data_IF_712859986917
#
_entry.id   IF_712859986917
#
_cell.length_a   1.000
_cell.length_b   1.000
_cell.length_c   1.000
_cell.angle_alpha   90.00
_cell.angle_beta   90.00
_cell.angle_gamma   90.00
#
_symmetry.space_group_name_H-M   'P 1'
#
loop_
_entity.id
_entity.type
_entity.pdbx_description
1 polymer ?
#
# COMPACT_ATOMS: atom_id res chain seq x y z
N UNK A 1 -1.71 73.66 32.97
CA UNK A 1 -1.67 72.79 31.48
C UNK A 1 -1.72 71.06 31.67
N UNK A 2 -2.54 70.91 31.59
CA UNK A 2 -3.06 69.39 32.25
C UNK A 2 -2.49 68.62 31.05
N UNK A 3 -1.35 67.56 31.54
CA UNK A 3 -0.71 66.48 30.61
C UNK A 3 -1.58 65.30 30.63
N UNK A 4 -2.28 64.49 29.94
CA UNK A 4 -3.02 63.22 29.71
C UNK A 4 -2.03 62.40 29.77
N UNK A 5 -2.21 61.36 30.48
CA UNK A 5 -1.76 60.06 30.09
C UNK A 5 -2.63 58.79 29.70
N UNK A 6 -1.70 58.79 28.67
CA UNK A 6 -2.63 57.30 27.46
C UNK A 6 -2.19 56.08 28.53
N UNK A 7 -3.73 55.46 28.65
CA UNK A 7 -3.56 54.28 28.55
C UNK A 7 -3.62 52.98 27.85
N UNK A 8 -2.62 52.29 27.56
CA UNK A 8 -2.75 51.15 26.36
C UNK A 8 -2.88 50.27 26.86
N UNK A 9 -4.37 49.64 26.77
CA UNK A 9 -4.83 48.19 26.51
C UNK A 9 -4.17 47.42 25.73
N UNK A 10 -3.41 46.42 26.30
CA UNK A 10 -2.83 45.44 25.51
C UNK A 10 -4.20 44.12 25.18
N UNK A 11 -4.55 44.44 23.86
CA UNK A 11 -5.11 43.08 23.52
C UNK A 11 -4.29 41.72 23.44
N UNK A 12 -4.65 41.07 24.04
CA UNK A 12 -3.94 39.75 24.01
C UNK A 12 -4.74 38.91 23.15
N UNK A 13 -4.20 38.91 21.72
CA UNK A 13 -4.25 37.96 20.86
C UNK A 13 -4.18 36.85 20.87
N UNK A 14 -4.73 36.16 21.49
CA UNK A 14 -4.32 34.26 21.63
C UNK A 14 -4.72 33.60 19.93
N UNK A 15 -3.37 33.65 19.25
CA UNK A 15 -3.53 33.34 17.68
C UNK A 15 -3.07 31.88 18.44
N UNK A 16 -4.35 30.78 18.28
CA UNK A 16 -4.41 29.83 17.93
C UNK A 16 -3.96 28.82 16.57
N UNK A 17 -2.72 28.92 16.74
CA UNK A 17 -2.05 27.84 15.52
C UNK A 17 -1.64 26.49 15.50
N UNK A 18 -3.32 26.03 15.11
CA UNK A 18 -3.51 24.59 14.80
C UNK A 18 -2.50 24.49 13.72
N UNK A 19 -0.56 24.37 14.16
CA UNK A 19 0.11 23.51 13.07
C UNK A 19 0.10 22.76 13.59
N UNK A 20 -0.08 21.25 13.01
CA UNK A 20 0.35 20.03 13.23
C UNK A 20 1.64 19.70 12.25
N UNK A 21 2.53 20.09 12.56
CA UNK A 21 4.01 20.08 12.37
C UNK A 21 4.51 18.73 13.40
N UNK A 22 4.36 17.57 13.24
CA UNK A 22 5.37 16.53 13.46
C UNK A 22 7.03 17.11 14.45
N UNK A 23 6.86 17.97 14.92
CA UNK A 23 8.19 18.22 15.53
C UNK A 23 8.73 17.35 16.83
N UNK A 24 8.57 16.32 16.70
CA UNK A 24 9.15 15.07 17.53
C UNK A 24 9.69 13.95 16.72
N UNK A 25 10.79 13.29 17.50
CA UNK A 25 11.79 12.64 16.71
C UNK A 25 12.16 11.40 18.20
N UNK A 26 11.15 10.41 18.10
CA UNK A 26 11.54 9.21 18.84
C UNK A 26 13.27 8.92 18.41
N UNK A 27 13.68 8.84 20.29
CA UNK A 27 15.58 8.40 20.34
C UNK A 27 15.85 7.86 21.31
N UNK A 28 16.66 6.59 21.34
CA UNK A 28 16.68 5.86 22.09
C UNK A 28 17.95 5.92 22.82
N UNK A 29 17.87 5.93 24.39
CA UNK A 29 19.41 6.22 25.14
C UNK A 29 19.81 4.69 25.24
N UNK A 30 21.13 5.37 25.97
CA UNK A 30 22.11 4.43 26.54
C UNK A 30 21.90 2.61 27.13
N UNK A 31 20.63 3.20 27.94
CA UNK A 31 19.96 1.92 28.57
C UNK A 31 18.56 1.47 27.42
N UNK A 32 18.62 1.58 26.33
CA UNK A 32 17.69 1.21 25.25
C UNK A 32 16.47 1.22 25.13
N UNK A 33 16.30 2.86 26.10
CA UNK A 33 15.10 2.96 26.26
C UNK A 33 14.61 4.22 25.67
N UNK A 34 13.74 3.92 25.00
CA UNK A 34 12.81 5.17 23.97
C UNK A 34 12.05 6.16 24.66
N UNK A 35 12.45 7.62 24.11
CA UNK A 35 11.46 8.89 24.40
C UNK A 35 11.37 9.65 23.31
N UNK A 36 11.02 10.88 23.31
CA UNK A 36 11.05 12.15 22.17
C UNK A 36 11.54 13.28 22.74
N UNK A 37 12.20 13.75 21.65
CA UNK A 37 12.99 14.87 21.59
C UNK A 37 11.98 16.01 20.87
N UNK A 38 11.93 17.40 21.04
CA UNK A 38 11.88 18.24 19.83
C UNK A 38 13.28 18.71 19.26
N UNK A 39 12.92 19.80 18.21
CA UNK A 39 14.38 19.80 16.94
C UNK A 39 15.36 20.40 17.91
N UNK A 40 15.53 21.11 18.89
CA UNK A 40 16.32 21.71 19.89
C UNK A 40 17.04 20.36 20.48
N UNK A 41 16.70 19.18 20.42
CA UNK A 41 17.60 18.66 21.27
C UNK A 41 16.33 18.02 22.66
N UNK A 42 15.75 18.82 23.06
CA UNK A 42 14.99 18.89 23.93
C UNK A 42 14.17 18.34 24.35
N UNK A 43 14.18 17.14 25.82
CA UNK A 43 13.64 16.29 25.95
C UNK A 43 12.06 16.32 26.04
N UNK A 44 11.08 15.73 25.23
CA UNK A 44 9.52 16.24 25.64
C UNK A 44 9.15 15.11 26.19
N UNK A 45 9.05 14.20 25.85
CA UNK A 45 9.20 12.83 26.64
C UNK A 45 9.63 11.98 26.87
N UNK A 46 9.75 11.08 28.17
CA UNK A 46 11.18 10.75 28.95
C UNK A 46 11.51 9.68 27.91
N UNK A 47 12.40 8.96 28.34
CA UNK A 47 13.42 8.03 27.63
C UNK A 47 12.90 6.45 28.94
N UNK A 48 11.22 6.38 28.51
CA UNK A 48 11.15 5.26 29.77
C UNK A 48 10.49 3.72 29.00
N UNK A 49 10.46 4.33 27.82
CA UNK A 49 9.70 2.93 27.09
C UNK A 49 10.44 2.19 25.99
N UNK A 50 10.18 1.41 26.22
CA UNK A 50 10.65 0.28 25.52
C UNK A 50 10.69 0.07 24.30
N UNK A 51 9.47 0.30 23.77
CA UNK A 51 9.47 0.55 22.07
C UNK A 51 8.31 1.61 21.76
N UNK A 52 8.37 1.98 20.63
CA UNK A 52 7.12 3.49 20.21
C UNK A 52 7.00 2.97 18.50
N UNK A 53 5.83 3.83 18.36
CA UNK A 53 5.67 3.66 17.07
C UNK A 53 6.77 4.19 16.44
N UNK A 54 6.28 4.19 14.95
CA UNK A 54 7.30 4.90 14.01
C UNK A 54 6.80 6.67 13.78
N UNK A 55 5.49 6.96 13.77
CA UNK A 55 4.49 8.44 14.04
C UNK A 55 3.81 8.51 14.56
N UNK A 56 3.66 9.87 14.91
CA UNK A 56 2.06 10.05 15.58
C UNK A 56 0.99 9.99 14.54
N UNK A 57 -0.13 9.50 14.60
CA UNK A 57 -0.73 9.27 14.06
C UNK A 57 -2.57 9.59 14.22
N UNK A 58 -3.16 10.97 14.09
CA UNK A 58 -4.29 11.68 14.14
C UNK A 58 -3.65 12.10 16.39
N UNK A 59 -2.26 12.25 16.04
CA UNK A 59 -1.99 12.86 17.45
C UNK A 59 -1.75 12.09 18.96
N UNK A 60 -1.79 11.05 18.44
CA UNK A 60 -1.52 9.77 19.19
C UNK A 60 -0.15 8.72 18.33
N UNK A 61 0.39 8.03 19.67
CA UNK A 61 1.20 7.31 19.06
C UNK A 61 1.38 5.80 20.37
N UNK A 62 1.59 4.71 19.24
CA UNK A 62 2.04 3.92 20.62
C UNK A 62 3.18 3.64 21.26
N UNK A 63 2.87 3.20 22.32
CA UNK A 63 4.20 2.90 23.24
C UNK A 63 4.14 1.55 23.88
N UNK A 64 5.31 0.97 23.99
CA UNK A 64 5.17 -0.32 24.67
C UNK A 64 6.14 -0.01 26.40
N UNK A 65 5.84 -0.77 27.41
CA UNK A 65 6.54 -0.79 28.60
C UNK A 65 6.12 -1.75 29.16
N UNK A 66 6.99 -2.75 29.72
CA UNK A 66 6.82 -4.10 30.26
C UNK A 66 6.18 -5.00 29.86
N UNK A 67 6.20 -5.28 28.62
CA UNK A 67 5.52 -5.96 27.74
C UNK A 67 4.08 -5.61 27.27
N UNK A 68 3.53 -4.41 27.79
CA UNK A 68 2.27 -3.94 27.69
C UNK A 68 1.86 -2.49 26.59
N UNK A 69 1.43 -2.23 25.72
CA UNK A 69 0.83 -1.01 24.99
C UNK A 69 0.07 -0.65 25.68
N UNK A 70 0.48 0.72 25.20
CA UNK A 70 -0.52 1.66 25.10
C UNK A 70 -0.40 3.13 24.15
N UNK A 71 -0.95 4.03 24.34
CA UNK A 71 -0.45 5.43 23.52
C UNK A 71 -0.89 6.86 24.40
N UNK A 72 0.05 7.55 23.84
CA UNK A 72 0.50 8.46 24.05
C UNK A 72 0.16 9.58 23.23
N UNK A 73 -0.22 10.59 23.39
CA UNK A 73 -0.05 12.35 22.70
C UNK A 73 1.15 12.88 22.95
N UNK A 74 1.15 13.80 22.11
CA UNK A 74 2.31 14.41 21.36
C UNK A 74 3.26 15.04 22.89
N UNK A 75 2.43 15.59 23.85
CA UNK A 75 3.01 15.94 25.10
C UNK A 75 3.65 14.80 26.49
N UNK A 76 3.49 13.48 25.63
CA UNK A 76 3.76 12.04 26.26
C UNK A 76 3.02 12.08 27.30
N UNK A 77 1.58 11.99 27.40
CA UNK A 77 0.33 12.09 28.31
C UNK A 77 0.24 10.71 27.44
N UNK A 78 -0.30 9.71 28.91
CA UNK A 78 -0.91 8.49 28.80
C UNK A 78 -2.35 8.96 28.01
N UNK A 79 -2.93 8.64 26.67
CA UNK A 79 -4.31 8.48 26.30
C UNK A 79 -4.86 7.21 26.08
N UNK A 80 -3.80 5.99 26.03
CA UNK A 80 -4.74 4.68 26.54
C UNK A 80 -4.17 4.30 27.34
N UNK A 81 -4.12 3.47 28.34
CA UNK A 81 -3.65 2.73 29.23
C UNK A 81 -2.77 1.93 28.84
N UNK A 82 -1.30 1.79 29.04
CA UNK A 82 -0.26 0.58 28.87
C UNK A 82 -1.29 -0.86 29.56
N UNK A 83 -2.11 -1.11 29.19
CA UNK A 83 -2.56 -2.50 29.68
C UNK A 83 -2.67 -3.51 27.93
N UNK A 84 -2.41 -3.14 27.00
CA UNK A 84 -2.73 -4.50 26.16
C UNK A 84 -1.31 -5.21 25.77
N UNK A 85 -1.77 -6.22 25.58
CA UNK A 85 -0.97 -7.58 25.17
C UNK A 85 -0.23 -7.79 23.69
N UNK A 86 -0.98 -6.66 22.91
CA UNK A 86 -0.88 -6.21 21.60
C UNK A 86 -1.16 -5.28 20.91
N UNK A 87 -1.16 -4.69 20.23
CA UNK A 87 -1.30 -3.42 19.29
C UNK A 87 -1.45 -3.05 17.92
N UNK A 88 -2.29 -2.91 17.05
CA UNK A 88 -1.81 -2.29 15.57
C UNK A 88 -1.86 -0.73 16.17
N UNK A 89 -1.23 0.05 14.61
CA UNK A 89 -1.18 1.31 14.81
C UNK A 89 -2.68 2.12 14.21
N UNK A 90 -3.00 3.31 14.66
CA UNK A 90 -4.28 3.37 14.80
C UNK A 90 -4.23 4.38 13.42
N UNK A 91 -5.23 3.95 12.44
CA UNK A 91 -5.52 3.43 11.28
C UNK A 91 -7.47 3.88 11.16
N UNK A 92 -7.49 5.09 10.07
CA UNK A 92 -8.88 5.14 9.67
C UNK A 92 -9.79 5.59 10.90
N UNK A 93 -9.40 5.98 12.36
CA UNK A 93 -10.20 6.31 13.73
C UNK A 93 -10.46 4.90 15.01
N UNK A 94 -10.01 3.69 14.22
CA UNK A 94 -9.96 2.23 15.24
C UNK A 94 -8.23 1.92 15.58
N UNK A 95 -8.49 1.43 16.90
CA UNK A 95 -6.84 0.41 17.08
C UNK A 95 -7.39 -0.56 17.39
N UNK A 96 -7.13 -1.65 16.60
CA UNK A 96 -6.79 -3.04 17.16
C UNK A 96 -5.75 -3.24 18.35
N UNK A 97 -6.42 -4.40 19.30
CA UNK A 97 -5.81 -4.29 20.47
C UNK A 97 -5.78 -5.72 20.87
N UNK A 98 -4.89 -6.44 21.59
CA UNK A 98 -5.19 -7.83 21.95
C UNK A 98 -5.69 -7.29 23.72
N UNK A 99 -6.02 -8.01 24.50
CA UNK A 99 -6.29 -8.42 25.79
C UNK A 99 -7.42 -9.32 25.84
N UNK A 100 -6.08 -10.13 27.19
CA UNK A 100 -7.15 -11.96 27.48
C UNK A 100 -6.51 -12.83 26.37
N UNK A 101 -5.89 -12.68 25.18
CA UNK A 101 -5.21 -13.11 24.10
C UNK A 101 -6.41 -13.16 22.96
N UNK A 102 -7.46 -12.20 22.89
CA UNK A 102 -7.86 -12.13 22.06
C UNK A 102 -7.95 -10.74 22.11
N UNK A 103 -8.00 -10.70 19.76
CA UNK A 103 -8.32 -9.13 19.34
C UNK A 103 -9.90 -8.46 19.61
N UNK A 104 -9.70 -6.97 19.91
CA UNK A 104 -10.78 -6.12 19.71
C UNK A 104 -10.38 -4.90 18.93
N UNK A 105 -11.14 -3.68 19.09
CA UNK A 105 -10.65 -2.08 19.14
C UNK A 105 -11.71 -1.41 19.32
N UNK A 106 -10.62 -0.53 19.57
CA UNK A 106 -10.95 0.17 20.35
C UNK A 106 -10.58 2.07 19.40
N UNK A 107 -11.45 3.03 19.65
CA UNK A 107 -11.35 4.16 19.57
C UNK A 107 -9.77 4.80 19.83
N UNK A 108 -9.63 6.33 19.51
CA UNK A 108 -8.49 7.58 20.48
C UNK A 108 -8.71 7.26 21.78
N UNK A 109 -10.29 7.28 22.03
CA UNK A 109 -10.37 7.44 23.89
C UNK A 109 -10.09 6.46 24.25
N UNK A 110 -9.82 5.30 23.68
CA UNK A 110 -9.39 4.14 24.42
C UNK A 110 -10.93 2.98 24.83
N UNK A 111 -12.28 3.68 23.91
CA UNK A 111 -13.67 2.89 24.57
C UNK A 111 -13.52 1.97 23.26
N UNK A 112 -13.79 0.69 23.93
CA UNK A 112 -13.90 -0.41 23.07
C UNK A 112 -15.43 -0.27 21.87
N UNK A 113 -15.26 -0.21 20.67
CA UNK A 113 -16.10 -0.48 19.68
C UNK A 113 -16.53 -1.48 19.31
N UNK A 114 -15.71 -2.54 19.04
CA UNK A 114 -15.39 -3.85 19.15
C UNK A 114 -15.16 -4.90 19.81
N UNK A 115 -15.78 -5.41 20.26
CA UNK A 115 -15.42 -6.43 21.44
C UNK A 115 -14.16 -7.49 21.04
N UNK A 116 -13.18 -7.90 22.24
CA UNK A 116 -12.24 -8.90 22.32
C UNK A 116 -12.92 -10.28 21.98
N UNK A 117 -13.19 -10.59 20.42
CA UNK A 117 -13.26 -12.18 20.31
C UNK A 117 -12.58 -12.81 19.56
N UNK A 118 -11.50 -11.79 18.46
CA UNK A 118 -10.94 -12.51 17.57
C UNK A 118 -9.43 -12.99 17.76
N UNK A 119 -9.01 -13.86 17.15
CA UNK A 119 -7.73 -14.62 17.45
C UNK A 119 -6.46 -13.77 17.28
N UNK A 120 -7.10 -13.19 15.86
CA UNK A 120 -6.01 -11.50 15.50
C UNK A 120 -7.01 -10.73 14.59
N UNK A 121 -6.24 -9.45 14.35
CA UNK A 121 -6.72 -8.51 13.79
C UNK A 121 -5.82 -7.70 13.11
N UNK A 122 -5.84 -7.10 12.41
CA UNK A 122 -5.09 -6.11 11.42
C UNK A 122 -5.86 -4.66 11.26
N UNK A 123 -5.35 -3.66 11.35
CA UNK A 123 -5.53 -2.32 11.43
C UNK A 123 -6.80 -2.02 9.76
N UNK A 124 -7.14 -1.44 10.12
CA UNK A 124 -8.56 -0.65 9.53
C UNK A 124 -7.41 -0.02 7.88
N UNK A 125 -8.31 -0.66 6.81
CA UNK A 125 -7.93 -0.14 5.27
C UNK A 125 -8.86 -0.01 4.34
N UNK A 126 -9.20 0.93 3.59
CA UNK A 126 -10.56 1.10 2.95
C UNK A 126 -11.65 0.87 3.38
N UNK A 127 -12.33 0.88 4.71
CA UNK A 127 -13.07 1.02 5.89
C UNK A 127 -13.29 -0.33 6.04
N UNK A 128 -12.09 -1.03 5.91
CA UNK A 128 -12.58 -2.92 6.16
C UNK A 128 -11.34 -3.31 7.17
N UNK A 129 -11.66 -3.81 8.00
CA UNK A 129 -11.04 -4.66 9.19
C UNK A 129 -11.18 -6.06 8.81
N UNK A 130 -9.44 -6.44 8.69
CA UNK A 130 -9.41 -8.02 8.55
C UNK A 130 -9.50 -8.87 10.13
N UNK A 131 -10.27 -9.68 10.24
CA UNK A 131 -9.96 -10.60 11.32
C UNK A 131 -10.10 -11.85 11.20
N UNK A 132 -9.26 -12.42 12.14
CA UNK A 132 -9.15 -14.01 12.47
C UNK A 132 -10.07 -14.39 13.42
N UNK A 133 -10.85 -15.57 12.86
CA UNK A 133 -11.65 -16.37 14.48
C UNK A 133 -11.79 -18.11 13.75
N UNK A 134 -10.99 -18.93 14.42
CA UNK A 134 -11.20 -20.07 14.43
C UNK A 134 -9.94 -20.45 13.40
N UNK A 135 -8.84 -19.69 13.03
CA UNK A 135 -8.12 -20.62 12.54
C UNK A 135 -8.65 -19.77 10.45
N UNK A 136 -9.79 -18.96 10.44
CA UNK A 136 -10.29 -18.60 9.15
C UNK A 136 -10.00 -17.01 9.19
N UNK A 137 -9.76 -16.33 8.08
CA UNK A 137 -9.98 -14.45 8.25
C UNK A 137 -11.32 -14.52 7.58
N UNK A 138 -11.78 -13.53 7.45
CA UNK A 138 -12.84 -12.52 7.13
C UNK A 138 -12.90 -10.95 7.52
N UNK A 139 -13.68 -10.28 6.79
CA UNK A 139 -13.88 -8.57 7.02
C UNK A 139 -15.18 -8.06 7.97
N UNK A 140 -14.81 -7.14 8.53
CA UNK A 140 -15.53 -6.50 9.56
C UNK A 140 -15.80 -4.94 8.86
N UNK A 141 -16.54 -4.29 8.99
CA UNK A 141 -17.35 -2.63 9.14
C UNK A 141 -16.78 -2.27 10.19
N UNK A 142 -16.12 -1.00 10.46
CA UNK A 142 -16.22 -0.01 11.88
C UNK A 142 -17.12 -0.37 12.76
N UNK A 143 -18.47 -1.01 12.42
CA UNK A 143 -19.02 -1.29 13.63
C UNK A 143 -18.84 -2.13 14.19
N UNK A 144 -18.20 -3.19 13.66
CA UNK A 144 -18.12 -4.76 13.94
C UNK A 144 -18.94 -5.35 13.17
N UNK A 145 -19.66 -5.12 12.13
CA UNK A 145 -20.42 -5.82 11.42
C UNK A 145 -19.79 -6.94 10.22
N UNK A 146 -19.83 -8.35 10.17
CA UNK A 146 -19.38 -8.87 9.17
C UNK A 146 -19.51 -8.15 7.68
N UNK A 147 -18.76 -8.38 7.04
CA UNK A 147 -19.07 -8.09 5.58
C UNK A 147 -18.90 -9.54 4.94
N UNK A 148 -18.18 -10.19 5.23
CA UNK A 148 -17.76 -11.41 4.63
C UNK A 148 -18.20 -12.25 5.82
N UNK A 149 -18.46 -13.74 5.81
CA UNK A 149 -18.36 -14.67 6.43
C UNK A 149 -16.79 -15.06 6.90
N UNK A 150 -16.78 -15.25 8.08
CA UNK A 150 -14.81 -15.50 8.97
C UNK A 150 -14.66 -16.59 8.37
N UNK A 151 -14.51 -17.35 6.95
CA UNK A 151 -14.68 -18.31 6.69
C UNK A 151 -13.62 -19.00 5.85
N UNK A 152 -12.57 -17.65 5.07
CA UNK A 152 -11.77 -18.62 4.42
C UNK A 152 -10.31 -19.01 4.84
N UNK A 153 -9.52 -19.61 4.63
CA UNK A 153 -8.10 -19.74 5.02
C UNK A 153 -7.21 -18.81 4.72
N UNK A 154 -7.23 -17.76 3.41
CA UNK A 154 -6.30 -16.11 3.90
C UNK A 154 -7.74 -15.12 3.07
N UNK A 155 -6.92 -14.09 3.77
CA UNK A 155 -7.74 -12.89 3.20
C UNK A 155 -6.75 -12.15 3.17
N UNK A 156 -6.82 -11.24 1.75
CA UNK A 156 -5.73 -9.95 1.48
C UNK A 156 -6.36 -9.00 1.67
N UNK A 157 -5.81 -7.96 2.04
CA UNK A 157 -5.90 -6.52 2.15
C UNK A 157 -6.75 -6.29 0.78
N UNK A 158 -7.83 -5.25 1.09
CA UNK A 158 -8.25 -4.29 0.25
C UNK A 158 -7.53 -3.44 -0.81
N UNK A 159 -7.46 -3.62 -1.60
CA UNK A 159 -6.75 -2.28 -3.07
C UNK A 159 -7.69 -2.32 -3.63
N UNK A 160 -7.61 -0.75 -3.90
CA UNK A 160 -8.86 -0.39 -5.58
C UNK A 160 -10.15 -1.00 -5.27
N UNK A 161 -10.89 -0.77 -3.91
CA UNK A 161 -12.33 -1.64 -3.49
C UNK A 161 -12.32 -3.19 -4.03
N UNK A 162 -11.13 -3.80 -4.18
CA UNK A 162 -11.41 -5.39 -4.28
C UNK A 162 -10.09 -5.85 -2.94
N UNK A 163 -10.31 -7.25 -2.95
CA UNK A 163 -9.62 -8.11 -2.12
C UNK A 163 -10.05 -9.58 -2.84
N UNK A 164 -8.61 -10.18 -2.79
CA UNK A 164 -8.59 -11.15 -3.31
C UNK A 164 -8.65 -12.77 -1.93
N UNK A 165 -9.42 -13.59 -1.71
CA UNK A 165 -9.45 -14.83 -0.86
C UNK A 165 -9.05 -15.90 -1.42
N UNK A 166 -8.31 -16.59 -0.15
CA UNK A 166 -8.53 -18.07 -1.00
C UNK A 166 -9.42 -19.11 0.38
N UNK A 167 -9.38 -20.06 -0.13
CA UNK A 167 -10.77 -21.16 0.32
C UNK A 167 -10.36 -22.82 -0.21
N UNK A 168 -9.91 -23.11 0.32
CA UNK A 168 -9.79 -25.08 -0.47
C UNK A 168 -8.50 -24.83 -1.29
N UNK A 169 -7.62 -24.11 -1.24
CA UNK A 169 -6.15 -23.87 -2.13
C UNK A 169 -6.87 -23.39 -3.56
N UNK A 170 -8.28 -22.43 -3.61
CA UNK A 170 -8.88 -22.10 -4.63
C UNK A 170 -8.87 -20.20 -4.39
N UNK A 171 -8.42 -19.48 -5.08
CA UNK A 171 -8.60 -18.31 -5.11
C UNK A 171 -9.92 -17.70 -5.75
N UNK A 172 -10.41 -16.57 -5.43
CA UNK A 172 -11.33 -15.85 -5.99
C UNK A 172 -10.89 -14.33 -5.34
N UNK A 173 -12.18 -13.40 -5.80
CA UNK A 173 -12.07 -12.15 -5.38
C UNK A 173 -13.12 -11.62 -4.50
N UNK A 174 -13.73 -10.90 -3.35
CA UNK A 174 -14.89 -10.21 -2.79
C UNK A 174 -14.70 -8.75 -3.39
N UNK A 175 -15.88 -8.04 -3.53
CA UNK A 175 -16.07 -7.13 -3.52
C UNK A 175 -16.40 -6.25 -2.20
N UNK A 176 -16.38 -4.34 -1.99
CA UNK A 176 -16.86 -3.94 -0.63
C UNK A 176 -18.23 -4.40 -0.16
N UNK A 177 -19.08 -4.76 -0.86
CA UNK A 177 -20.10 -5.15 -0.04
C UNK A 177 -19.83 -6.87 0.82
N UNK A 178 -18.93 -7.84 0.13
CA UNK A 178 -18.67 -8.23 0.86
C UNK A 178 -18.53 -10.05 -0.28
N UNK A 179 -19.44 -9.50 -1.12
CA UNK A 179 -19.95 -10.38 -2.46
C UNK A 179 -18.34 -10.58 -3.19
N UNK A 180 -18.54 -12.57 -2.84
CA UNK A 180 -17.66 -13.19 -4.00
C UNK A 180 -18.14 -12.84 -5.21
N UNK A 181 -17.44 -12.01 -6.09
CA UNK A 181 -17.63 -11.84 -7.65
C UNK A 181 -17.31 -12.81 -8.47
N UNK A 182 -16.71 -13.84 -8.43
CA UNK A 182 -16.07 -15.00 -9.19
C UNK A 182 -16.62 -16.20 -8.07
N UNK A 183 -16.69 -17.35 -7.71
CA UNK A 183 -16.73 -19.05 -7.41
C UNK A 183 -15.39 -19.09 -7.64
N UNK A 184 -14.90 -19.05 -5.90
CA UNK A 184 -13.28 -19.47 -5.75
C UNK A 184 -13.16 -20.90 -6.74
N UNK A 185 -12.18 -20.64 -7.72
CA UNK A 185 -11.63 -21.89 -8.64
C UNK A 185 -10.72 -21.71 -9.13
N UNK A 186 -9.80 -20.80 -8.80
CA UNK A 186 -8.84 -19.92 -9.35
C UNK A 186 -7.41 -20.41 -8.97
N UNK A 187 -6.39 -20.94 -9.46
CA UNK A 187 -5.23 -21.39 -8.82
C UNK A 187 -4.10 -20.38 -8.83
N UNK A 188 -4.41 -19.36 -8.96
CA UNK A 188 -3.56 -18.24 -9.06
C UNK A 188 -3.96 -16.64 -9.53
N UNK A 189 -3.93 -15.98 -8.41
CA UNK A 189 -4.50 -14.36 -9.41
C UNK A 189 -3.73 -13.64 -8.93
N UNK A 190 -3.70 -12.15 -9.54
CA UNK A 190 -3.22 -11.01 -9.62
C UNK A 190 -4.40 -10.45 -8.73
N UNK A 191 -3.42 -9.37 -8.12
CA UNK A 191 -4.54 -7.84 -7.77
C UNK A 191 -5.81 -7.35 -8.84
N UNK A 192 -6.72 -6.42 -8.59
CA UNK A 192 -6.69 -5.65 -9.78
C UNK A 192 -6.09 -4.28 -9.93
N UNK A 193 -6.08 -4.19 -11.55
CA UNK A 193 -5.34 -2.89 -11.33
C UNK A 193 -6.15 -2.56 -12.92
N UNK A 194 -5.98 -1.39 -13.07
CA UNK A 194 -6.96 -0.52 -14.29
C UNK A 194 -8.51 -1.00 -14.08
N UNK A 195 -8.92 -1.73 -13.24
CA UNK A 195 -9.86 -2.28 -13.17
C UNK A 195 -10.62 -3.72 -13.78
N UNK A 196 -9.22 -4.35 -13.86
CA UNK A 196 -8.86 -5.60 -14.22
C UNK A 196 -7.82 -6.72 -13.24
N UNK A 197 -7.96 -8.30 -13.58
CA UNK A 197 -7.29 -9.04 -12.79
C UNK A 197 -6.82 -9.98 -13.79
N UNK A 198 -5.28 -10.40 -13.31
CA UNK A 198 -5.42 -11.91 -14.24
C UNK A 198 -5.69 -13.00 -13.19
N UNK A 199 -5.88 -13.77 -13.76
CA UNK A 199 -6.63 -14.94 -13.14
C UNK A 199 -6.05 -16.57 -13.54
N UNK A 200 -5.65 -17.55 -13.26
CA UNK A 200 -4.72 -18.92 -13.40
C UNK A 200 -5.83 -19.68 -13.12
N UNK A 201 -5.83 -20.61 -14.65
CA UNK A 201 -6.96 -22.06 -14.47
C UNK A 201 -6.68 -22.97 -15.43
N UNK A 202 -6.32 -24.08 -14.81
CA UNK A 202 -5.39 -25.54 -15.79
C UNK A 202 -4.02 -24.66 -16.11
N UNK A 203 -3.43 -24.49 -15.47
CA UNK A 203 -1.99 -23.65 -15.85
C UNK A 203 -1.94 -22.45 -16.90
N UNK A 204 -3.67 -21.73 -17.61
CA UNK A 204 -2.83 -20.88 -18.48
C UNK A 204 -3.92 -19.91 -17.89
N UNK A 205 -3.44 -18.21 -17.95
CA UNK A 205 -3.96 -17.37 -17.86
C UNK A 205 -4.88 -16.72 -18.51
N UNK A 206 -5.58 -15.92 -17.95
CA UNK A 206 -6.87 -14.74 -18.37
C UNK A 206 -6.98 -13.90 -17.68
N UNK A 207 -7.66 -12.87 -17.90
CA UNK A 207 -8.63 -11.35 -17.35
C UNK A 207 -9.33 -11.36 -17.21
N UNK A 208 -10.15 -10.95 -16.27
CA UNK A 208 -11.34 -10.90 -16.19
C UNK A 208 -11.54 -9.43 -15.52
N UNK A 209 -12.68 -8.72 -15.83
CA UNK A 209 -12.92 -7.37 -15.12
C UNK A 209 -13.67 -7.48 -13.76
N UNK A 210 -13.66 -6.44 -13.50
CA UNK A 210 -14.84 -6.10 -11.71
C UNK A 210 -15.82 -6.58 -11.76
N UNK A 211 -16.80 -7.33 -12.31
CA UNK A 211 -17.66 -8.10 -12.83
C UNK A 211 -17.72 -9.56 -12.67
N UNK A 212 -16.26 -9.92 -13.01
CA UNK A 212 -16.10 -11.27 -12.62
C UNK A 212 -15.71 -11.84 -14.16
N UNK A 213 -16.29 -11.08 -15.23
CA UNK A 213 -16.73 -11.48 -16.43
C UNK A 213 -15.42 -11.24 -17.08
N UNK A 214 -15.04 -12.71 -17.69
CA UNK A 214 -13.48 -13.25 -18.48
C UNK A 214 -13.63 -12.10 -20.01
N UNK A 215 -12.39 -11.47 -20.11
CA UNK A 215 -12.22 -10.60 -20.80
C UNK A 215 -11.29 -10.93 -21.91
N UNK A 216 -10.40 -12.07 -21.84
CA UNK A 216 -9.73 -13.11 -22.57
C UNK A 216 -9.81 -14.73 -21.86
N UNK A 217 -9.68 -15.51 -22.79
CA UNK A 217 -9.63 -16.98 -22.69
C UNK A 217 -8.70 -17.03 -22.10
N UNK A 218 -8.54 -18.06 -21.21
CA UNK A 218 -7.21 -19.37 -21.04
C UNK A 218 -6.27 -19.02 -21.90
N UNK A 219 -5.28 -18.72 -22.26
CA UNK A 219 -4.49 -19.11 -23.40
C UNK A 219 -3.03 -18.33 -22.82
N UNK A 220 -2.56 -17.50 -21.88
CA UNK A 220 -1.44 -17.09 -21.60
C UNK A 220 -0.70 -17.97 -20.72
N UNK A 221 0.51 -18.39 -20.87
CA UNK A 221 1.60 -18.53 -19.69
C UNK A 221 1.56 -18.02 -18.79
N UNK A 222 1.77 -16.67 -18.90
CA UNK A 222 1.71 -15.46 -17.71
C UNK A 222 1.22 -14.33 -18.35
N UNK A 223 0.42 -13.79 -17.19
CA UNK A 223 0.23 -11.94 -17.64
C UNK A 223 0.87 -11.21 -16.28
N UNK A 224 1.10 -10.10 -16.91
CA UNK A 224 1.55 -8.48 -15.58
C UNK A 224 0.19 -8.27 -15.79
N UNK A 225 -0.11 -7.23 -14.70
CA UNK A 225 -1.07 -6.31 -14.29
C UNK A 225 -1.16 -5.15 -15.33
N UNK A 226 -2.33 -5.04 -15.51
CA UNK A 226 -2.64 -3.55 -16.56
C UNK A 226 -1.97 -2.44 -15.64
N UNK A 227 -1.30 -1.70 -16.94
CA UNK A 227 -0.65 -0.37 -16.73
C UNK A 227 -1.44 0.36 -17.94
N UNK A 228 -1.22 1.68 -17.74
CA UNK A 228 -2.24 2.53 -18.59
C UNK A 228 -2.47 2.07 -19.64
N UNK A 229 -3.80 1.23 -19.40
CA UNK A 229 -4.38 0.56 -20.30
C UNK A 229 -3.99 -0.80 -21.11
N UNK A 230 -2.94 -1.13 -20.85
CA UNK A 230 -2.17 -2.17 -21.53
C UNK A 230 -1.75 -3.16 -20.56
N UNK A 231 -1.95 -4.47 -21.04
CA UNK A 231 -0.89 -5.25 -20.15
C UNK A 231 -0.23 -6.11 -20.92
N UNK A 232 1.29 -6.48 -20.15
CA UNK A 232 1.95 -7.24 -21.36
C UNK A 232 1.48 -8.78 -20.54
N UNK A 233 1.51 -9.79 -21.72
CA UNK A 233 0.66 -10.81 -21.90
C UNK A 233 2.09 -11.70 -22.46
N UNK A 234 2.48 -12.90 -22.16
CA UNK A 234 3.45 -14.04 -22.44
C UNK A 234 2.57 -15.05 -23.06
N UNK A 235 2.88 -15.94 -24.32
CA UNK A 235 2.06 -16.94 -24.98
C UNK A 235 3.56 -17.56 -25.40
N UNK A 236 3.78 -18.92 -25.77
CA UNK A 236 4.82 -20.00 -26.35
C UNK A 236 6.19 -19.10 -25.64
N UNK A 237 6.62 -18.62 -24.57
CA UNK A 237 7.84 -18.04 -24.26
C UNK A 237 8.34 -16.93 -24.06
N UNK A 238 7.29 -16.20 -25.12
CA UNK A 238 7.42 -14.67 -25.85
C UNK A 238 6.04 -13.55 -25.33
N UNK A 239 6.36 -12.60 -25.16
CA UNK A 239 5.59 -11.45 -24.89
C UNK A 239 5.24 -10.63 -26.04
N UNK A 240 3.93 -10.30 -25.55
CA UNK A 240 3.22 -9.18 -26.51
C UNK A 240 2.05 -8.10 -25.54
N UNK A 241 1.25 -7.83 -26.53
CA UNK A 241 0.68 -6.99 -24.75
C UNK A 241 -0.61 -6.82 -25.22
N UNK A 242 -1.97 -6.93 -24.71
CA UNK A 242 -3.27 -6.82 -25.01
C UNK A 242 -4.16 -5.10 -24.52
N UNK A 243 -4.95 -4.60 -25.04
CA UNK A 243 -5.50 -3.78 -24.47
C UNK A 243 -6.75 -3.89 -23.36
N UNK A 244 -7.36 -2.98 -23.02
CA UNK A 244 -8.44 -3.17 -21.89
C UNK A 244 -9.88 -4.39 -22.10
N UNK A 245 -9.99 -4.13 -24.01
CA UNK A 245 -10.90 -5.17 -24.21
C UNK A 245 -10.42 -6.86 -24.52
N UNK A 246 -9.24 -6.73 -24.69
CA UNK A 246 -8.48 -7.94 -24.45
C UNK A 246 -7.95 -8.37 -26.30
N UNK A 247 -8.32 -7.04 -26.82
CA UNK A 247 -7.43 -7.32 -28.30
C UNK A 247 -5.90 -7.23 -27.91
N UNK A 248 -5.14 -8.27 -29.01
CA UNK A 248 -3.38 -8.40 -28.93
C UNK A 248 -3.02 -6.83 -30.06
N UNK A 249 -2.60 -6.11 -29.47
CA UNK A 249 -2.39 -4.87 -29.82
C UNK A 249 -0.68 -4.91 -29.74
N UNK A 250 0.07 -5.57 -29.51
CA UNK A 250 1.37 -5.92 -29.28
C UNK A 250 2.07 -6.93 -29.86
N UNK A 251 2.57 -7.46 -30.99
CA UNK A 251 3.01 -8.59 -31.55
C UNK A 251 3.62 -9.61 -30.16
N UNK A 252 3.48 -11.10 -30.08
CA UNK A 252 4.46 -12.03 -29.76
C UNK A 252 5.71 -12.23 -30.43
N UNK A 253 6.75 -11.52 -30.06
CA UNK A 253 8.05 -11.05 -30.58
C UNK A 253 9.09 -10.98 -29.72
N UNK A 254 8.38 -10.38 -28.30
CA UNK A 254 9.91 -9.56 -27.40
C UNK A 254 10.22 -10.98 -26.57
N UNK A 255 11.10 -10.99 -26.14
CA UNK A 255 12.03 -11.27 -24.87
C UNK A 255 11.09 -11.03 -23.47
N UNK A 256 11.26 -10.15 -23.37
CA UNK A 256 10.05 -9.10 -22.45
C UNK A 256 9.44 -8.24 -22.61
N UNK A 257 8.35 -7.57 -21.94
CA UNK A 257 7.85 -6.06 -21.85
C UNK A 257 7.74 -6.01 -20.70
N UNK A 258 8.18 -4.64 -19.86
CA UNK A 258 8.16 -4.60 -18.73
C UNK A 258 6.21 -4.19 -18.72
N UNK A 259 6.03 -3.82 -17.13
CA UNK A 259 5.12 -2.17 -17.30
C UNK A 259 4.85 -1.17 -18.00
N UNK A 260 3.74 -0.74 -18.40
CA UNK A 260 3.66 0.64 -18.82
C UNK A 260 3.84 1.95 -18.00
N UNK A 261 4.39 2.50 -18.33
CA UNK A 261 4.21 3.68 -17.16
C UNK A 261 5.09 5.33 -18.34
N UNK A 262 3.55 5.82 -17.94
CA UNK A 262 3.63 7.27 -18.55
C UNK A 262 3.75 6.64 -20.32
N UNK A 263 3.04 5.78 -20.21
CA UNK A 263 2.44 5.38 -22.10
C UNK A 263 3.54 5.27 -22.68
N UNK A 264 4.55 4.03 -21.83
CA UNK A 264 5.79 3.98 -22.56
C UNK A 264 6.33 1.88 -21.79
N UNK A 265 6.68 1.43 -22.32
CA UNK A 265 7.21 -0.13 -21.64
C UNK A 265 8.31 -0.38 -22.16
N UNK A 266 9.84 -0.55 -21.26
CA UNK A 266 11.10 -1.32 -21.64
C UNK A 266 10.72 -2.59 -22.27
N UNK A 267 10.82 -2.53 -23.46
CA UNK A 267 11.17 -4.25 -24.57
C UNK A 267 12.42 -4.77 -24.80
N UNK A 268 12.13 -5.86 -24.67
CA UNK A 268 13.90 -6.49 -25.44
C UNK A 268 13.40 -7.25 -26.38
N UNK A 269 14.57 -7.49 -27.45
CA UNK A 269 14.30 -8.12 -28.81
C UNK A 269 15.46 -8.78 -29.18
N UNK A 270 16.22 -10.20 -29.62
CA UNK A 270 17.35 -10.23 -29.82
C UNK A 270 18.43 -9.88 -29.04
N UNK A 271 18.35 -9.83 -27.95
CA UNK A 271 19.60 -9.30 -27.06
C UNK A 271 19.62 -7.88 -26.60
N UNK A 272 18.91 -7.23 -27.31
CA UNK A 272 18.67 -5.42 -27.23
C UNK A 272 17.68 -5.07 -26.75
N UNK A 273 17.57 -3.58 -25.64
CA UNK A 273 16.87 -2.92 -25.04
C UNK A 273 16.18 -1.69 -25.58
N UNK A 274 15.05 -1.44 -25.65
CA UNK A 274 14.28 0.11 -25.80
C UNK A 274 13.11 -0.30 -25.64
N UNK A 275 12.72 1.29 -25.78
CA UNK A 275 11.30 1.46 -25.23
C UNK A 275 10.04 1.47 -26.26
N UNK A 276 8.95 0.89 -26.20
CA UNK A 276 7.78 0.74 -27.01
C UNK A 276 6.28 1.83 -26.42
N UNK A 277 6.09 2.20 -27.13
CA UNK A 277 4.62 2.78 -26.91
C UNK A 277 3.87 1.79 -26.91
N UNK A 278 2.70 2.39 -26.45
CA UNK A 278 1.28 1.92 -25.90
C UNK A 278 0.34 0.91 -27.13
N UNK A 279 1.28 1.40 -28.81
CA UNK A 279 0.79 0.89 -30.28
C UNK A 279 1.62 0.11 -30.51
N UNK A 280 3.06 -0.59 -29.75
CA UNK A 280 4.51 -1.68 -30.10
C UNK A 280 5.02 -0.56 -30.58
N UNK A 281 4.96 1.01 -31.41
CA UNK A 281 5.84 1.63 -32.11
C UNK A 281 7.15 1.58 -30.87
N UNK A 282 8.07 1.92 -31.75
CA UNK A 282 9.62 2.03 -30.79
C UNK A 282 9.90 3.45 -30.95
N UNK A 283 9.38 3.79 -29.24
CA UNK A 283 10.19 4.98 -29.07
C UNK A 283 11.67 5.34 -29.12
N UNK A 284 12.25 4.33 -28.03
CA UNK A 284 13.46 4.34 -28.03
C UNK A 284 14.07 2.79 -28.52
N UNK A 285 14.31 3.14 -29.96
CA UNK A 285 15.42 1.60 -31.17
C UNK A 285 15.51 0.31 -29.83
N UNK A 286 14.86 -0.70 -30.00
CA UNK A 286 15.61 -1.84 -29.87
C UNK A 286 17.10 -1.99 -30.23
N UNK A 287 17.64 -0.94 -29.95
CA UNK A 287 19.43 -1.47 -30.18
C UNK A 287 20.52 -1.32 -29.10
N UNK A 288 19.99 -0.88 -27.71
CA UNK A 288 20.77 -0.82 -26.89
C UNK A 288 21.60 -2.25 -26.32
N UNK A 289 22.31 -2.51 -25.78
CA UNK A 289 22.97 -3.92 -24.71
C UNK A 289 22.46 -3.57 -23.40
N UNK A 290 21.90 -2.33 -22.63
CA UNK A 290 21.01 -2.03 -21.58
C UNK A 290 20.43 -0.44 -21.33
N UNK A 291 19.25 -0.55 -21.22
CA UNK A 291 18.88 0.89 -21.01
C UNK A 291 18.13 0.23 -19.45
N UNK A 292 18.38 1.44 -18.55
CA UNK A 292 17.70 1.85 -17.14
C UNK A 292 16.66 2.56 -17.53
N UNK A 293 15.70 2.61 -16.27
CA UNK A 293 14.31 3.12 -16.17
C UNK A 293 14.92 5.41 -16.09
N UNK A 294 13.99 5.96 -16.66
CA UNK A 294 13.62 7.59 -16.70
C UNK A 294 13.71 7.90 -14.98
N UNK A 295 14.83 8.38 -14.79
CA UNK A 295 14.77 9.11 -13.49
C UNK A 295 15.08 10.64 -14.09
N UNK A 296 14.51 11.38 -13.10
CA UNK A 296 14.35 13.24 -13.41
C UNK A 296 14.75 13.53 -15.01
N UNK A 297 13.86 12.52 -15.61
CA UNK A 297 13.58 12.90 -17.16
C UNK A 297 15.32 12.37 -17.96
N UNK A 298 15.68 11.86 -17.43
CA UNK A 298 16.83 11.05 -17.92
C UNK A 298 17.25 9.98 -17.76
N UNK A 299 17.70 8.73 -19.07
CA UNK A 299 17.85 7.19 -18.72
C UNK A 299 19.11 7.12 -19.05
N UNK A 300 20.48 6.17 -18.49
CA UNK A 300 21.35 5.55 -18.81
C UNK A 300 20.88 4.34 -19.40
N UNK A 301 22.15 4.42 -20.90
CA UNK A 301 21.77 3.52 -21.57
C UNK A 301 23.58 2.91 -21.92
N UNK A 302 23.61 1.58 -21.99
CA UNK A 302 24.80 0.78 -22.47
C UNK A 302 25.01 0.60 -24.15
N UNK A 303 25.46 1.01 -25.45
CA UNK A 303 25.64 0.66 -26.46
C UNK A 303 27.16 0.58 -26.92
N UNK A 304 26.69 -1.08 -27.21
CA UNK A 304 28.36 -1.00 -27.93
C UNK A 304 29.10 -1.40 -26.68
N UNK A 305 29.24 -1.92 -25.40
CA UNK A 305 30.32 -1.61 -24.02
C UNK A 305 30.38 -0.20 -23.63
N UNK A 306 29.78 1.20 -24.44
CA UNK A 306 29.60 2.53 -23.71
C UNK A 306 28.39 3.05 -22.82
N UNK A 307 28.61 3.51 -22.07
CA UNK A 307 27.44 4.43 -20.90
C UNK A 307 27.23 5.38 -21.27
N UNK A 308 26.13 5.84 -21.75
CA UNK A 308 25.96 7.20 -21.98
C UNK A 308 24.24 7.41 -21.54
N UNK A 309 23.69 8.77 -21.11
CA UNK A 309 22.38 9.27 -20.94
C UNK A 309 21.68 9.59 -22.08
N UNK A 310 20.26 9.39 -22.03
CA UNK A 310 19.22 10.14 -22.67
C UNK A 310 18.29 10.62 -22.22
N UNK A 311 17.77 11.04 -22.96
CA UNK A 311 15.92 12.31 -22.60
C UNK A 311 15.20 10.80 -22.80
N UNK A 312 13.87 11.23 -22.98
CA UNK A 312 12.75 10.77 -23.58
C UNK A 312 12.47 10.28 -24.34
N UNK A 313 12.83 10.77 -25.65
CA UNK A 313 13.02 10.83 -26.71
C UNK A 313 14.57 9.92 -27.42
N UNK A 314 15.06 9.64 -26.68
CA UNK A 314 16.42 8.84 -27.01
C UNK A 314 17.23 9.43 -27.40
N UNK A 315 17.56 10.65 -27.47
CA UNK A 315 18.18 11.86 -27.77
C UNK A 315 19.32 11.54 -26.51
N UNK A 316 20.49 11.47 -27.20
CA UNK A 316 21.87 11.36 -25.73
C UNK A 316 21.61 12.71 -24.88
N UNK A 317 22.28 13.06 -24.07
CA UNK A 317 22.22 14.18 -23.23
C UNK A 317 23.81 14.05 -22.85
N UNK A 318 24.42 14.93 -23.58
CA UNK A 318 25.95 15.46 -23.64
C UNK A 318 26.27 16.23 -22.36
N UNK A 319 26.64 15.97 -21.19
CA UNK A 319 27.35 16.71 -20.14
C UNK A 319 28.25 17.86 -21.10
#
# INVERSE_FOLDING_TARGET
MKMRQLIATALLCTLGITGYAQNLKSKRNDKGKYGFIDRTGKEVVPFTYDEVGYSFKEGIINVKLNGKHGFIDESGKVVIPLIYEDSRSFEEGLIAVKQNGKFGFIDKTGKVIIPFKYDNATYFKEGFGKVELNGKEGYIDKTGKEITAIKYDVAFDFYGGFAWVRLNDKYGFVDPAGKEITALKYEGVNSFKDGFAGVKLKDKWAFIDKTGKEITKFKYDYVKDFSDGVAPVERNKVYGAIDKNGNEIIPFKYRFISDFEGGLAKAGLNGKEGFISKTGEEVIPIKYDAVGEFKNGAAIFRLNGRWGSMDKTGKEITQ
#
